data_IF_497042426329
#
_entry.id   IF_497042426329
#
_cell.length_a   1.000
_cell.length_b   1.000
_cell.length_c   1.000
_cell.angle_alpha   90.00
_cell.angle_beta   90.00
_cell.angle_gamma   90.00
#
_symmetry.space_group_name_H-M   'P 1'
#
loop_
_entity.id
_entity.type
_entity.pdbx_description
1 polymer ?
#
# COMPACT_ATOMS: atom_id res chain seq x y z
N UNK A 1 -25.82 -73.03 7.42
CA UNK A 1 -27.46 -72.76 7.55
C UNK A 1 -27.45 -73.05 8.88
N UNK A 2 -28.76 -72.57 9.14
CA UNK A 2 -29.50 -71.12 8.94
C UNK A 2 -29.90 -70.33 9.37
N UNK A 3 -30.02 -68.87 9.07
CA UNK A 3 -31.16 -68.04 9.24
C UNK A 3 -31.59 -67.19 10.38
N UNK A 4 -32.11 -66.05 11.00
CA UNK A 4 -32.31 -65.13 10.27
C UNK A 4 -32.00 -63.74 10.59
N UNK A 5 -32.46 -62.84 9.86
CA UNK A 5 -32.92 -61.17 10.10
C UNK A 5 -32.75 -60.36 10.82
N UNK A 6 -31.84 -59.03 10.87
CA UNK A 6 -32.66 -58.07 10.02
C UNK A 6 -32.02 -56.89 9.46
N UNK A 7 -31.18 -56.41 8.23
CA UNK A 7 -31.44 -55.12 8.01
C UNK A 7 -32.13 -54.05 7.92
N UNK A 8 -32.13 -53.25 8.18
CA UNK A 8 -32.71 -51.80 7.81
C UNK A 8 -31.92 -50.67 7.37
N UNK A 9 -32.53 -50.52 5.99
CA UNK A 9 -32.16 -48.92 5.16
C UNK A 9 -33.29 -48.22 4.55
N UNK A 10 -32.76 -47.13 4.39
CA UNK A 10 -33.62 -46.19 3.82
C UNK A 10 -32.76 -45.04 3.19
N UNK A 11 -32.85 -45.06 1.97
CA UNK A 11 -32.86 -44.71 0.63
C UNK A 11 -32.59 -43.12 0.14
N UNK A 12 -31.38 -42.67 -0.80
CA UNK A 12 -31.58 -41.92 -1.48
C UNK A 12 -32.47 -41.38 -2.23
N UNK A 13 -32.63 -39.90 -2.74
CA UNK A 13 -33.62 -39.31 -3.86
C UNK A 13 -32.73 -38.98 -4.45
N UNK A 14 -32.59 -39.42 -6.22
CA UNK A 14 -32.14 -38.13 -7.37
C UNK A 14 -33.07 -38.41 -7.87
N UNK A 15 -33.24 -37.06 -8.21
CA UNK A 15 -33.93 -36.63 -9.06
C UNK A 15 -33.34 -36.06 -10.33
N UNK A 16 -33.01 -36.53 -11.36
CA UNK A 16 -32.24 -36.41 -12.63
C UNK A 16 -33.71 -35.20 -13.46
N UNK A 17 -34.05 -34.18 -13.95
CA UNK A 17 -34.72 -33.80 -14.97
C UNK A 17 -34.04 -33.62 -16.46
N UNK A 18 -34.41 -34.18 -17.58
CA UNK A 18 -33.58 -34.09 -18.32
C UNK A 18 -34.52 -34.55 -20.05
N UNK A 19 -34.90 -33.44 -21.04
CA UNK A 19 -35.27 -33.62 -22.34
C UNK A 19 -36.75 -33.28 -22.49
N UNK A 20 -37.02 -32.13 -23.33
CA UNK A 20 -37.83 -32.46 -24.97
C UNK A 20 -37.57 -31.53 -26.09
N UNK A 21 -36.19 -31.51 -26.82
CA UNK A 21 -36.05 -31.39 -28.21
C UNK A 21 -37.70 -31.53 -29.03
N UNK A 22 -38.05 -30.59 -29.91
CA UNK A 22 -39.02 -30.84 -31.01
C UNK A 22 -38.31 -30.26 -32.18
N UNK A 23 -38.22 -30.99 -33.36
CA UNK A 23 -38.03 -31.20 -34.54
C UNK A 23 -38.99 -31.59 -35.28
N UNK A 24 -39.69 -30.69 -35.98
CA UNK A 24 -40.15 -31.42 -37.70
C UNK A 24 -40.03 -30.64 -38.54
N UNK A 25 -39.65 -31.72 -39.40
CA UNK A 25 -39.04 -32.05 -41.05
C UNK A 25 -39.85 -30.96 -42.35
N UNK A 26 -39.60 -30.02 -43.21
CA UNK A 26 -39.25 -30.70 -44.50
C UNK A 26 -38.65 -29.54 -45.85
N UNK A 27 -38.10 -29.90 -46.79
CA UNK A 27 -37.94 -29.62 -48.01
C UNK A 27 -36.25 -28.79 -48.08
N UNK A 28 -35.85 -29.71 -48.79
CA UNK A 28 -35.35 -29.95 -49.98
C UNK A 28 -34.86 -29.22 -51.39
N UNK A 29 -34.21 -29.32 -52.03
CA UNK A 29 -33.69 -28.70 -53.84
C UNK A 29 -31.91 -27.84 -53.12
N UNK A 30 -31.10 -28.26 -53.59
CA UNK A 30 -30.29 -27.64 -54.16
C UNK A 30 -30.26 -26.99 -55.40
N UNK A 31 -29.22 -26.03 -55.87
CA UNK A 31 -28.87 -25.93 -57.35
C UNK A 31 -28.25 -24.16 -57.33
N UNK A 32 -26.91 -24.53 -57.77
CA UNK A 32 -25.85 -23.76 -58.59
C UNK A 32 -26.62 -22.24 -58.59
N UNK A 33 -25.11 -21.69 -58.62
CA UNK A 33 -24.21 -20.38 -59.82
C UNK A 33 -25.16 -19.78 -60.91
N UNK A 34 -24.86 -18.14 -60.87
CA UNK A 34 -25.38 -17.58 -61.49
C UNK A 34 -24.81 -15.83 -61.40
N UNK A 35 -23.53 -15.68 -62.33
CA UNK A 35 -23.09 -14.66 -62.38
C UNK A 35 -23.69 -13.95 -63.51
N UNK A 36 -23.64 -12.34 -63.58
CA UNK A 36 -23.83 -11.25 -64.84
C UNK A 36 -24.29 -9.62 -63.99
N UNK A 37 -23.05 -9.18 -64.11
CA UNK A 37 -21.63 -8.28 -65.00
C UNK A 37 -22.85 -6.88 -64.81
N UNK A 38 -22.11 -5.87 -64.94
CA UNK A 38 -21.90 -4.68 -65.60
C UNK A 38 -23.03 -3.87 -66.03
N UNK A 39 -22.51 -2.51 -65.37
CA UNK A 39 -22.14 -0.92 -65.54
C UNK A 39 -23.23 -0.31 -66.45
N UNK A 40 -23.70 0.60 -66.05
CA UNK A 40 -23.14 1.54 -67.01
C UNK A 40 -23.34 3.18 -66.35
N UNK A 41 -22.81 4.57 -66.99
CA UNK A 41 -21.70 5.38 -66.64
C UNK A 41 -22.51 6.51 -66.68
N UNK A 42 -21.92 7.64 -65.64
CA UNK A 42 -21.93 8.90 -66.02
C UNK A 42 -22.84 10.14 -66.08
N UNK A 43 -22.88 10.85 -65.12
CA UNK A 43 -22.50 12.29 -65.17
C UNK A 43 -22.44 13.54 -63.78
N UNK A 44 -21.14 13.96 -63.63
CA UNK A 44 -21.00 15.09 -62.91
C UNK A 44 -20.91 16.59 -63.71
N UNK A 45 -21.16 17.04 -63.12
CA UNK A 45 -20.40 18.12 -62.50
C UNK A 45 -20.95 18.92 -60.98
N UNK A 46 -20.73 20.01 -59.99
CA UNK A 46 -19.52 20.60 -59.91
C UNK A 46 -19.56 20.78 -58.53
N UNK A 47 -17.89 20.96 -57.94
CA UNK A 47 -16.91 21.63 -57.37
C UNK A 47 -17.33 22.66 -56.38
N UNK A 48 -17.52 22.86 -55.50
CA UNK A 48 -16.57 23.85 -54.17
C UNK A 48 -16.51 23.24 -53.14
N UNK A 49 -14.87 22.84 -52.95
CA UNK A 49 -14.23 22.87 -52.01
C UNK A 49 -13.03 23.88 -51.97
N UNK A 50 -13.09 24.46 -50.63
CA UNK A 50 -12.12 25.61 -50.05
C UNK A 50 -10.92 24.74 -50.22
N UNK A 51 -9.83 25.26 -50.56
CA UNK A 51 -8.25 25.05 -50.19
C UNK A 51 -8.12 24.95 -48.99
N UNK A 52 -7.51 24.21 -48.54
CA UNK A 52 -6.39 23.84 -47.08
C UNK A 52 -5.07 23.18 -47.23
N UNK A 53 -4.01 23.53 -47.13
CA UNK A 53 -2.90 22.72 -47.91
C UNK A 53 -2.36 23.08 -47.10
N UNK A 54 -2.16 21.18 -46.73
CA UNK A 54 -1.32 21.02 -45.72
C UNK A 54 0.05 21.05 -45.62
N UNK A 55 1.09 21.62 -44.54
CA UNK A 55 2.16 21.63 -44.59
C UNK A 55 3.15 20.72 -44.56
N UNK A 56 4.06 20.67 -45.88
CA UNK A 56 4.96 19.96 -45.83
C UNK A 56 5.94 19.43 -45.14
N UNK A 57 6.76 18.96 -44.04
CA UNK A 57 7.99 19.14 -43.60
C UNK A 57 9.15 18.42 -44.78
N UNK A 58 10.24 19.46 -44.72
CA UNK A 58 11.06 19.19 -45.81
C UNK A 58 12.15 18.19 -44.53
N UNK A 59 12.64 17.15 -45.67
CA UNK A 59 13.59 16.32 -45.02
C UNK A 59 14.76 17.36 -44.64
N UNK A 60 15.21 17.59 -43.47
CA UNK A 60 16.36 17.83 -43.05
C UNK A 60 18.13 16.56 -43.11
N UNK A 61 18.43 17.75 -44.04
CA UNK A 61 19.93 17.19 -44.93
C UNK A 61 21.06 16.36 -43.40
N UNK A 62 20.95 15.36 -43.05
CA UNK A 62 21.98 14.88 -42.17
C UNK A 62 23.37 15.18 -42.82
N UNK A 63 24.09 15.74 -42.32
CA UNK A 63 25.65 15.97 -42.26
C UNK A 63 25.98 14.57 -42.09
N UNK A 64 27.47 13.52 -42.11
CA UNK A 64 27.93 12.88 -41.56
C UNK A 64 28.81 13.53 -40.99
N UNK A 65 28.74 12.94 -39.74
CA UNK A 65 29.67 13.59 -38.43
C UNK A 65 31.15 12.45 -38.53
N UNK A 66 32.57 13.00 -38.62
CA UNK A 66 33.72 11.91 -38.99
C UNK A 66 33.97 10.97 -37.81
N UNK A 67 33.98 10.08 -37.82
CA UNK A 67 34.14 8.44 -36.89
C UNK A 67 35.57 8.94 -36.13
N UNK A 68 35.22 9.44 -34.72
CA UNK A 68 36.34 9.69 -33.62
C UNK A 68 36.72 8.56 -32.99
N UNK A 69 37.92 7.91 -33.44
CA UNK A 69 38.60 6.82 -32.79
C UNK A 69 38.20 6.19 -30.97
N UNK A 70 38.07 5.83 -30.86
CA UNK A 70 38.06 4.82 -28.91
C UNK A 70 39.96 5.09 -28.69
N UNK A 71 39.81 5.86 -27.78
CA UNK A 71 40.70 5.55 -26.80
C UNK A 71 40.33 6.35 -25.72
N UNK A 72 40.58 5.21 -24.32
CA UNK A 72 39.93 6.02 -22.94
C UNK A 72 40.92 6.87 -22.90
N UNK A 73 41.12 8.17 -22.62
CA UNK A 73 41.37 9.12 -22.12
C UNK A 73 41.58 9.08 -20.46
N UNK A 74 42.23 8.47 -19.81
CA UNK A 74 43.04 8.47 -18.60
C UNK A 74 42.76 10.32 -17.74
N UNK A 75 41.92 10.64 -17.17
CA UNK A 75 41.84 11.80 -16.40
C UNK A 75 42.79 11.52 -15.43
N UNK A 76 44.18 12.49 -16.16
CA UNK A 76 44.85 13.18 -14.95
C UNK A 76 44.39 14.64 -14.86
N UNK A 77 44.28 14.11 -13.48
CA UNK A 77 43.69 15.85 -12.54
C UNK A 77 43.05 15.61 -11.65
N UNK A 78 42.74 16.04 -10.04
CA UNK A 78 42.15 15.88 -9.35
C UNK A 78 40.24 16.54 -10.06
N UNK A 79 39.74 15.12 -9.49
CA UNK A 79 38.11 15.36 -9.67
C UNK A 79 37.32 16.83 -9.24
N UNK A 80 37.94 17.57 -8.82
CA UNK A 80 37.50 19.26 -8.10
C UNK A 80 37.88 19.78 -10.01
N UNK A 81 38.54 19.69 -10.69
CA UNK A 81 39.21 21.01 -11.46
C UNK A 81 38.46 20.35 -12.83
N UNK A 82 37.36 19.40 -12.80
CA UNK A 82 36.65 19.15 -13.68
C UNK A 82 35.20 19.78 -13.47
N UNK A 83 35.09 20.00 -12.41
CA UNK A 83 33.86 20.64 -12.16
C UNK A 83 33.82 22.47 -11.93
N UNK A 84 33.05 23.02 -12.40
CA UNK A 84 32.37 24.33 -12.23
C UNK A 84 31.22 24.32 -11.51
N UNK A 85 31.89 24.44 -9.94
CA UNK A 85 30.29 24.60 -8.98
C UNK A 85 29.97 26.32 -9.37
N UNK A 86 28.50 26.15 -10.31
CA UNK A 86 28.21 27.90 -10.53
C UNK A 86 27.36 28.10 -9.19
N UNK A 87 28.21 28.90 -8.94
CA UNK A 87 27.37 29.43 -7.38
C UNK A 87 26.18 30.09 -7.56
N UNK A 88 25.28 29.51 -8.00
CA UNK A 88 23.94 30.05 -7.74
C UNK A 88 23.30 29.89 -5.92
N UNK A 89 24.45 30.36 -5.01
CA UNK A 89 23.74 30.45 -3.48
C UNK A 89 24.05 31.77 -3.00
N UNK A 90 22.53 32.95 -3.38
CA UNK A 90 22.23 33.96 -2.69
C UNK A 90 20.87 33.67 -2.07
N UNK A 91 20.15 32.48 -1.78
CA UNK A 91 19.19 32.82 -0.66
C UNK A 91 18.51 31.84 0.26
N UNK A 92 19.76 31.34 1.04
CA UNK A 92 19.49 29.87 2.16
C UNK A 92 21.17 30.17 2.85
N UNK A 93 20.60 30.62 4.50
CA UNK A 93 21.27 30.31 4.99
C UNK A 93 21.16 28.89 5.98
N UNK A 94 21.95 27.94 5.59
CA UNK A 94 22.06 26.72 6.43
C UNK A 94 22.16 27.19 7.89
N UNK A 95 21.63 27.09 8.86
CA UNK A 95 21.89 26.89 10.46
C UNK A 95 22.06 26.09 10.85
N UNK A 96 23.61 25.97 11.55
CA UNK A 96 24.41 24.91 12.47
C UNK A 96 23.15 24.39 13.03
N UNK A 97 23.17 23.24 13.32
CA UNK A 97 22.29 22.70 14.25
C UNK A 97 23.05 22.57 16.09
N UNK A 98 22.41 23.43 17.03
CA UNK A 98 22.82 24.17 18.18
C UNK A 98 23.16 22.68 18.85
N UNK A 99 24.07 22.01 19.36
CA UNK A 99 24.26 21.19 20.16
C UNK A 99 23.43 20.20 21.17
N UNK A 100 21.98 21.22 21.41
CA UNK A 100 21.44 21.07 22.80
C UNK A 100 20.03 20.34 21.47
N UNK A 101 19.45 20.97 20.66
CA UNK A 101 18.39 20.43 20.15
C UNK A 101 18.34 19.54 19.35
N UNK A 102 19.16 19.05 19.07
CA UNK A 102 18.88 17.33 17.68
C UNK A 102 17.80 16.34 18.53
N UNK A 103 16.97 16.40 18.70
CA UNK A 103 15.98 15.53 19.45
C UNK A 103 15.05 14.71 18.02
N UNK A 104 15.48 14.49 16.95
CA UNK A 104 14.61 13.47 15.56
C UNK A 104 13.19 14.62 14.90
N UNK A 105 13.66 14.08 13.51
CA UNK A 105 12.61 14.57 12.31
C UNK A 105 12.67 15.61 11.90
N UNK A 106 13.57 16.48 11.96
CA UNK A 106 13.24 17.75 10.70
C UNK A 106 13.77 17.40 9.61
N UNK A 107 13.48 17.42 8.66
CA UNK A 107 14.14 17.36 7.37
C UNK A 107 12.79 18.47 6.11
N UNK A 108 14.20 19.60 5.96
CA UNK A 108 13.49 20.68 4.96
C UNK A 108 13.91 20.10 3.40
N UNK A 109 13.26 19.31 2.58
CA UNK A 109 13.76 20.07 1.05
C UNK A 109 13.18 21.12 0.21
N UNK A 110 13.51 22.12 -0.44
CA UNK A 110 13.01 23.20 -1.16
C UNK A 110 13.13 22.79 -2.39
N UNK A 111 11.77 22.72 -3.38
CA UNK A 111 11.34 22.35 -4.72
C UNK A 111 12.23 23.23 -5.45
N UNK A 112 13.08 23.11 -6.42
CA UNK A 112 13.54 24.07 -7.61
C UNK A 112 12.05 24.69 -8.40
N UNK A 113 12.34 26.36 -8.79
CA UNK A 113 11.59 27.05 -9.56
C UNK A 113 12.00 27.12 -10.98
N UNK A 114 11.71 25.73 -11.29
CA UNK A 114 12.01 25.52 -13.02
C UNK A 114 11.06 24.29 -13.29
N UNK A 115 10.67 23.98 -15.02
CA UNK A 115 10.00 23.23 -15.33
C UNK A 115 11.12 22.28 -15.62
N UNK A 116 10.94 21.18 -15.23
CA UNK A 116 11.85 19.90 -15.55
C UNK A 116 12.53 19.15 -14.69
N UNK A 117 12.60 19.51 -13.56
CA UNK A 117 13.30 18.72 -12.33
C UNK A 117 12.46 18.66 -11.02
N UNK A 118 11.85 17.16 -11.29
CA UNK A 118 11.33 16.34 -10.62
C UNK A 118 11.86 15.65 -9.11
N UNK A 119 11.42 16.87 -8.09
CA UNK A 119 11.82 16.39 -6.84
C UNK A 119 10.66 17.02 -5.91
N UNK A 120 10.09 16.71 -5.07
CA UNK A 120 9.21 16.55 -4.42
C UNK A 120 9.44 16.41 -2.56
N UNK A 121 9.67 16.90 -2.17
CA UNK A 121 9.67 16.49 -0.57
C UNK A 121 9.35 16.97 0.28
N UNK A 122 8.56 16.48 1.26
CA UNK A 122 7.43 17.69 1.92
C UNK A 122 7.96 17.44 3.58
N UNK A 123 8.58 18.56 4.04
CA UNK A 123 8.64 18.71 5.71
C UNK A 123 7.81 17.85 6.32
N UNK A 124 7.90 17.16 6.85
CA UNK A 124 7.09 16.50 8.08
C UNK A 124 7.62 17.99 9.30
N UNK A 125 7.17 18.87 9.11
CA UNK A 125 7.20 20.20 10.35
C UNK A 125 6.85 19.66 11.96
N UNK A 126 7.16 18.52 12.18
CA UNK A 126 6.99 18.59 13.72
C UNK A 126 6.71 20.25 14.27
N UNK A 127 5.75 20.70 14.61
CA UNK A 127 5.29 21.91 14.93
C UNK A 127 6.79 22.14 16.31
N UNK A 128 7.52 23.01 16.40
CA UNK A 128 8.44 23.29 17.05
C UNK A 128 7.83 22.78 18.41
N UNK A 129 8.26 22.18 19.60
CA UNK A 129 8.13 22.49 20.87
C UNK A 129 8.04 23.96 21.20
N UNK A 130 7.85 25.02 20.92
CA UNK A 130 7.55 26.12 21.27
C UNK A 130 7.48 25.91 22.72
N UNK A 131 8.34 26.37 23.48
CA UNK A 131 8.44 26.31 24.80
C UNK A 131 7.12 26.95 25.38
N UNK A 132 5.93 26.95 24.79
CA UNK A 132 4.25 26.95 25.41
C UNK A 132 4.22 25.70 25.25
N UNK A 133 4.20 24.88 26.14
CA UNK A 133 3.06 23.54 26.44
C UNK A 133 2.22 23.91 26.77
N UNK A 134 1.22 24.40 26.16
CA UNK A 134 -0.09 24.90 26.07
C UNK A 134 -0.32 22.86 25.75
N UNK A 135 -0.29 21.83 26.62
CA UNK A 135 -0.95 20.75 26.81
C UNK A 135 -2.80 21.18 26.04
N UNK A 136 -2.76 21.25 24.97
CA UNK A 136 -4.36 21.49 24.65
C UNK A 136 -5.12 20.06 25.57
N UNK A 137 -6.35 20.62 25.96
CA UNK A 137 -6.80 20.12 27.32
C UNK A 137 -7.77 18.84 26.18
N UNK A 138 -7.19 17.86 26.13
CA UNK A 138 -7.83 16.50 25.67
C UNK A 138 -8.23 15.78 26.79
N UNK A 139 -9.35 16.27 26.49
CA UNK A 139 -10.79 15.09 27.04
C UNK A 139 -10.44 13.35 26.73
N UNK A 140 -9.58 13.56 25.67
CA UNK A 140 -9.48 12.16 25.37
C UNK A 140 -8.44 11.22 25.89
N UNK A 141 -8.92 10.29 26.30
CA UNK A 141 -8.43 8.85 27.39
C UNK A 141 -7.93 8.25 26.06
N UNK A 142 -6.47 7.74 25.75
CA UNK A 142 -6.25 6.47 25.84
C UNK A 142 -7.00 4.90 25.77
N UNK A 143 -7.30 4.47 25.63
CA UNK A 143 -7.36 3.03 25.80
C UNK A 143 -6.01 2.57 26.99
N UNK A 144 -6.37 1.71 28.08
CA UNK A 144 -5.91 0.97 28.83
C UNK A 144 -4.70 0.25 27.88
N UNK A 145 -3.40 0.34 28.53
CA UNK A 145 -2.11 -0.66 27.94
C UNK A 145 -1.55 0.61 26.34
N UNK A 146 -1.81 2.05 27.01
CA UNK A 146 -1.32 2.67 25.65
C UNK A 146 -0.88 3.71 26.38
N UNK A 147 0.18 4.22 26.39
CA UNK A 147 0.67 5.51 27.39
C UNK A 147 1.42 6.82 25.61
N UNK A 148 0.60 8.11 25.83
CA UNK A 148 1.49 9.21 25.09
C UNK A 148 2.71 9.39 25.52
N UNK A 149 2.87 10.03 24.39
CA UNK A 149 4.56 10.51 24.55
C UNK A 149 4.56 11.87 24.28
N UNK A 150 4.29 12.85 25.33
CA UNK A 150 4.00 14.03 25.25
C UNK A 150 5.04 14.73 24.13
N UNK A 151 6.25 14.85 24.09
CA UNK A 151 7.37 15.00 23.45
C UNK A 151 7.22 15.69 21.90
N UNK A 152 6.18 14.32 21.62
CA UNK A 152 6.22 14.71 19.76
C UNK A 152 4.92 15.16 19.96
N UNK A 153 4.40 16.56 21.19
CA UNK A 153 3.30 17.30 20.76
C UNK A 153 1.88 16.38 20.72
N UNK A 154 0.83 17.17 20.16
CA UNK A 154 -0.28 16.35 19.69
C UNK A 154 -1.13 17.51 18.67
N UNK A 155 -1.82 16.84 17.99
CA UNK A 155 -2.82 17.12 17.12
C UNK A 155 -3.60 18.28 17.75
N UNK A 156 -4.70 19.04 16.69
CA UNK A 156 -5.11 20.44 16.96
C UNK A 156 -6.33 19.34 17.30
N UNK A 157 -7.38 18.63 17.54
CA UNK A 157 -8.32 17.75 18.02
C UNK A 157 -7.45 17.39 19.45
N UNK A 158 -6.44 17.15 19.69
CA UNK A 158 -5.94 17.24 21.48
C UNK A 158 -5.22 15.95 20.90
N UNK A 159 -5.02 15.16 20.13
CA UNK A 159 -4.95 13.44 20.34
C UNK A 159 -3.39 13.68 19.98
N UNK A 160 -2.46 12.96 20.88
CA UNK A 160 -1.06 12.57 20.87
C UNK A 160 -0.55 12.11 19.70
N UNK A 161 0.22 13.04 19.27
CA UNK A 161 1.35 13.04 17.67
C UNK A 161 2.01 11.07 17.85
N UNK A 162 2.27 10.66 18.78
CA UNK A 162 2.89 9.44 19.18
C UNK A 162 2.04 9.01 20.35
N UNK A 163 2.23 7.77 20.60
CA UNK A 163 1.84 6.82 21.42
C UNK A 163 3.18 5.66 21.46
N UNK A 164 2.94 5.17 22.77
CA UNK A 164 3.36 3.56 23.17
C UNK A 164 1.79 2.49 23.26
N UNK A 165 2.96 1.48 22.93
CA UNK A 165 2.14 0.00 23.58
C UNK A 165 2.52 -0.48 24.49
N UNK A 166 1.88 -0.04 26.01
CA UNK A 166 3.23 -0.75 26.99
C UNK A 166 3.25 -2.10 27.29
N UNK A 167 2.87 -2.89 26.59
CA UNK A 167 2.79 -4.28 26.34
C UNK A 167 4.25 -5.13 25.40
N UNK A 168 4.41 -4.31 23.94
CA UNK A 168 5.54 -4.43 23.50
C UNK A 168 6.37 -3.27 22.88
N UNK A 169 6.18 -2.19 23.73
CA UNK A 169 6.73 -1.29 23.76
C UNK A 169 7.04 -0.14 22.60
N UNK A 170 6.13 -1.24 21.15
CA UNK A 170 6.09 -0.22 20.13
C UNK A 170 5.59 1.09 20.41
N UNK A 171 5.91 2.19 19.35
CA UNK A 171 5.64 3.38 19.42
C UNK A 171 4.96 3.34 18.07
N UNK A 172 3.66 4.35 18.15
CA UNK A 172 2.43 4.49 17.22
C UNK A 172 2.51 5.71 16.79
N UNK A 173 2.14 5.90 15.51
CA UNK A 173 2.07 7.58 15.01
C UNK A 173 0.17 7.74 14.57
N UNK A 174 0.19 8.56 15.22
CA UNK A 174 -1.16 9.39 14.66
C UNK A 174 -1.44 9.44 13.37
N UNK A 175 -2.49 9.29 12.79
CA UNK A 175 -2.86 8.90 11.35
C UNK A 175 -4.53 9.89 11.64
N UNK A 176 -4.29 11.36 11.46
CA UNK A 176 -5.21 11.99 11.44
C UNK A 176 -6.80 11.58 10.98
N UNK A 177 -8.22 11.76 11.25
CA UNK A 177 -9.37 11.15 10.45
C UNK A 177 -9.28 12.20 9.50
N UNK A 178 -9.12 11.92 8.25
CA UNK A 178 -9.07 12.65 6.80
C UNK A 178 -9.89 11.78 5.51
N UNK A 179 -9.99 12.27 4.73
CA UNK A 179 -9.76 11.84 3.41
C UNK A 179 -8.72 11.73 2.55
N UNK A 180 -8.66 10.58 1.81
CA UNK A 180 -7.40 10.35 1.30
C UNK A 180 -7.45 9.85 0.02
N UNK A 181 -6.46 9.33 -0.74
CA UNK A 181 -6.49 9.03 -2.37
C UNK A 181 -6.06 7.55 -2.26
N UNK A 182 -7.12 6.74 -2.79
CA UNK A 182 -6.43 5.48 -2.83
C UNK A 182 -6.57 4.54 -4.06
N UNK A 183 -5.20 3.86 -4.49
CA UNK A 183 -5.09 3.20 -5.75
C UNK A 183 -4.71 3.71 -6.75
N UNK A 184 -4.87 3.58 -7.95
CA UNK A 184 -4.12 4.86 -8.73
C UNK A 184 -5.09 4.33 -9.82
N UNK A 185 -4.85 6.22 -11.00
CA UNK A 185 -5.80 5.58 -12.22
C UNK A 185 -5.18 4.88 -13.29
N UNK A 186 -3.78 4.71 -13.62
CA UNK A 186 -2.78 3.81 -14.21
C UNK A 186 -2.21 2.88 -13.94
N UNK A 187 -1.90 2.01 -14.48
CA UNK A 187 -0.62 0.89 -14.20
C UNK A 187 -1.61 -0.31 -13.77
N UNK A 188 -1.20 -0.91 -12.81
CA UNK A 188 -1.41 -1.90 -12.16
C UNK A 188 -3.06 -1.97 -11.92
N UNK A 189 -3.45 -3.18 -12.89
CA UNK A 189 -4.87 -3.52 -13.01
C UNK A 189 -5.80 -3.67 -11.47
N UNK A 190 -4.82 -4.45 -10.49
CA UNK A 190 -5.07 -4.46 -9.19
C UNK A 190 -5.45 -3.11 -8.15
N UNK A 191 -4.90 -2.48 -8.36
CA UNK A 191 -4.78 -1.18 -7.70
C UNK A 191 -5.74 -0.13 -8.17
N UNK A 192 -6.19 -0.57 -9.12
CA UNK A 192 -7.83 0.84 -10.42
C UNK A 192 -8.88 0.03 -9.67
N UNK A 193 -10.09 1.15 -9.58
CA UNK A 193 -9.47 2.45 -10.28
C UNK A 193 -8.87 2.85 -8.96
N UNK A 194 -8.54 4.46 -9.54
CA UNK A 194 -8.25 5.47 -7.99
C UNK A 194 -9.48 5.91 -7.03
N UNK A 195 -9.86 5.88 -5.71
CA UNK A 195 -10.97 6.23 -5.32
C UNK A 195 -10.35 7.26 -3.84
N UNK A 196 -11.58 7.95 -3.56
CA UNK A 196 -11.46 8.44 -2.43
C UNK A 196 -12.10 7.98 -1.12
N UNK A 197 -11.42 7.73 -0.28
CA UNK A 197 -11.81 6.75 0.92
C UNK A 197 -11.87 8.47 2.22
N UNK A 198 -12.72 8.05 3.32
CA UNK A 198 -13.03 8.65 4.65
C UNK A 198 -12.81 7.97 5.44
N UNK A 199 -11.54 8.32 6.17
CA UNK A 199 -10.80 6.97 7.45
C UNK A 199 -11.16 7.89 8.83
N UNK A 200 -11.61 7.68 9.88
CA UNK A 200 -11.60 7.61 11.29
C UNK A 200 -10.08 7.81 11.71
N UNK A 201 -9.98 8.55 12.72
CA UNK A 201 -8.12 8.53 13.29
C UNK A 201 -7.52 7.22 13.54
N UNK A 202 -6.65 7.06 13.62
CA UNK A 202 -5.98 5.54 14.20
C UNK A 202 -4.36 6.33 14.51
N UNK A 203 -4.20 5.11 15.19
CA UNK A 203 -2.86 5.37 15.26
C UNK A 203 -1.65 3.72 14.72
N UNK A 204 -0.92 3.70 14.46
CA UNK A 204 -0.09 2.77 13.82
C UNK A 204 1.10 2.76 14.02
N UNK A 205 1.50 1.06 14.05
CA UNK A 205 3.30 0.72 14.40
C UNK A 205 4.19 2.22 13.53
N UNK A 206 4.70 2.31 14.27
CA UNK A 206 6.04 3.06 13.51
C UNK A 206 7.24 2.26 12.41
N UNK A 207 7.19 1.21 12.79
CA UNK A 207 7.67 0.10 11.71
C UNK A 207 7.01 -1.00 12.24
N UNK A 208 7.49 -1.71 11.39
CA UNK A 208 6.84 -3.57 11.44
C UNK A 208 7.13 -4.61 12.89
N UNK A 209 6.52 -5.04 12.93
CA UNK A 209 6.88 -6.18 14.42
C UNK A 209 7.78 -6.99 14.35
N UNK A 210 8.97 -6.55 15.32
CA UNK A 210 10.62 -7.17 15.07
C UNK A 210 10.27 -8.49 15.78
N UNK A 211 11.30 -9.15 15.25
CA UNK A 211 11.41 -10.17 15.61
C UNK A 211 11.98 -10.74 16.47
N UNK A 212 12.58 -9.82 17.87
CA UNK A 212 12.35 -9.62 19.02
C UNK A 212 11.10 -9.80 20.12
N UNK A 213 10.28 -9.14 19.22
CA UNK A 213 8.95 -8.48 19.88
C UNK A 213 8.09 -9.86 19.82
N UNK A 214 8.19 -10.48 18.43
CA UNK A 214 7.62 -11.52 18.20
C UNK A 214 8.16 -12.81 18.88
N UNK A 215 9.15 -12.90 19.50
CA UNK A 215 9.79 -13.86 19.98
C UNK A 215 9.31 -13.76 21.39
N UNK A 216 9.51 -12.87 21.79
CA UNK A 216 8.85 -12.59 23.62
C UNK A 216 7.72 -13.25 23.65
N UNK A 217 6.36 -12.53 22.30
CA UNK A 217 5.20 -12.78 22.76
C UNK A 217 5.06 -14.59 22.44
N UNK A 218 5.74 -15.45 21.73
CA UNK A 218 5.90 -16.67 21.71
C UNK A 218 6.05 -17.58 22.84
N UNK A 219 7.01 -16.61 23.50
CA UNK A 219 7.36 -17.43 24.74
C UNK A 219 6.37 -17.26 25.84
N UNK A 220 5.59 -15.89 25.59
CA UNK A 220 5.00 -15.62 27.44
C UNK A 220 4.03 -16.93 26.57
N UNK A 221 3.22 -16.95 25.01
CA UNK A 221 2.00 -17.60 24.71
C UNK A 221 2.36 -19.55 25.42
N UNK A 222 2.96 -19.71 24.30
CA UNK A 222 3.90 -21.38 25.52
C UNK A 222 3.94 -21.42 26.63
N UNK A 223 4.08 -20.42 27.63
CA UNK A 223 4.40 -20.27 29.16
C UNK A 223 2.63 -20.09 29.38
N UNK A 224 1.82 -19.56 29.00
CA UNK A 224 0.17 -19.29 29.49
C UNK A 224 -0.34 -20.43 29.10
N UNK A 225 -0.60 -21.16 27.71
CA UNK A 225 -1.34 -21.67 27.18
C UNK A 225 -1.39 -23.09 26.67
N UNK A 226 0.14 -23.98 26.58
CA UNK A 226 0.93 -24.32 26.09
C UNK A 226 0.51 -24.93 24.21
N UNK A 227 0.03 -23.88 24.05
CA UNK A 227 -0.22 -23.67 22.41
C UNK A 227 1.08 -23.17 22.24
N UNK A 228 1.46 -23.46 20.83
CA UNK A 228 3.09 -23.34 20.13
C UNK A 228 2.82 -22.43 18.90
N UNK A 229 2.37 -21.28 19.10
CA UNK A 229 2.76 -20.07 17.78
C UNK A 229 3.83 -20.73 17.08
N UNK A 230 3.75 -20.66 15.71
CA UNK A 230 4.91 -21.34 14.85
C UNK A 230 6.13 -20.06 15.01
N UNK A 231 7.47 -20.73 15.35
CA UNK A 231 8.37 -19.57 14.85
C UNK A 231 8.40 -18.53 13.93
N UNK A 232 8.84 -17.66 13.57
CA UNK A 232 8.97 -17.01 12.41
C UNK A 232 9.98 -17.72 11.36
N UNK A 233 9.13 -17.25 10.28
CA UNK A 233 10.35 -18.21 9.04
C UNK A 233 11.90 -17.74 9.05
N UNK A 234 12.12 -16.52 9.90
CA UNK A 234 13.32 -15.64 9.52
C UNK A 234 13.79 -15.75 11.30
N UNK A 235 13.24 -17.47 12.15
CA UNK A 235 13.43 -17.13 13.80
C UNK A 235 15.23 -17.61 14.62
N UNK A 236 16.31 -17.61 13.19
CA UNK A 236 17.34 -17.78 13.42
C UNK A 236 18.27 -16.60 13.24
N UNK A 237 17.53 -15.34 12.48
CA UNK A 237 18.34 -14.18 11.89
C UNK A 237 18.03 -13.50 13.38
N UNK A 238 19.68 -12.37 12.99
CA UNK A 238 19.67 -11.50 14.59
C UNK A 238 19.85 -9.73 14.10
N UNK A 239 19.63 -9.28 15.07
CA UNK A 239 19.23 -7.74 15.01
C UNK A 239 18.39 -7.45 15.31
N UNK A 240 18.02 -5.87 15.00
CA UNK A 240 16.53 -5.49 15.01
C UNK A 240 15.73 -5.33 13.65
N UNK A 241 15.60 -6.96 13.04
CA UNK A 241 14.87 -7.08 11.94
C UNK A 241 13.28 -7.19 12.32
N UNK A 242 12.46 -7.05 10.77
CA UNK A 242 11.27 -7.30 10.81
C UNK A 242 11.02 -8.87 11.40
N UNK A 243 9.99 -9.25 11.83
CA UNK A 243 9.86 -11.02 12.17
C UNK A 243 8.64 -10.95 10.47
N UNK A 244 9.18 -12.06 9.67
CA UNK A 244 8.89 -11.85 8.20
C UNK A 244 8.38 -14.12 8.51
N UNK A 245 7.61 -14.24 7.61
CA UNK A 245 7.38 -15.67 7.30
C UNK A 245 5.85 -15.94 8.45
N UNK A 246 5.72 -14.85 8.86
CA UNK A 246 4.50 -15.20 9.71
C UNK A 246 3.01 -15.28 9.02
N UNK A 247 2.20 -16.35 9.39
CA UNK A 247 0.79 -16.51 9.21
C UNK A 247 0.13 -15.75 9.65
N UNK A 248 -1.01 -15.79 8.91
CA UNK A 248 -1.97 -14.52 9.40
C UNK A 248 -2.58 -14.85 10.62
N UNK A 249 -2.96 -16.02 10.76
CA UNK A 249 -3.33 -16.33 11.82
C UNK A 249 -1.98 -15.83 13.37
N UNK A 250 -1.43 -15.93 13.07
CA UNK A 250 -0.58 -15.31 14.00
C UNK A 250 -0.06 -13.78 14.36
N UNK A 251 -0.44 -12.90 13.25
CA UNK A 251 -0.04 -12.26 13.15
C UNK A 251 -1.45 -11.41 13.85
N UNK A 252 -2.82 -11.93 13.41
CA UNK A 252 -3.86 -11.29 14.17
C UNK A 252 -3.73 -11.66 15.61
N UNK A 253 -3.30 -12.55 16.15
CA UNK A 253 -3.01 -13.18 17.67
C UNK A 253 -2.40 -12.39 18.71
N UNK A 254 -1.15 -11.95 17.95
CA UNK A 254 0.19 -10.63 18.59
C UNK A 254 -1.33 -9.45 18.50
N UNK A 255 -1.28 -9.19 17.45
CA UNK A 255 -2.09 -7.93 17.33
C UNK A 255 -2.84 -7.58 18.51
N UNK A 256 -3.99 -8.73 18.37
CA UNK A 256 -4.86 -8.77 19.22
C UNK A 256 -4.46 -8.95 20.98
N UNK A 257 -3.24 -9.65 21.01
CA UNK A 257 -2.59 -9.78 22.55
C UNK A 257 -2.09 -8.40 23.11
N UNK A 258 -1.92 -7.43 22.17
CA UNK A 258 -1.31 -6.31 22.68
C UNK A 258 -2.55 -4.91 22.23
N UNK A 259 -3.79 -5.38 22.64
CA UNK A 259 -4.68 -4.60 21.92
C UNK A 259 -4.72 -3.94 21.42
N UNK A 260 -4.70 -4.35 20.12
CA UNK A 260 -3.91 -3.80 18.76
C UNK A 260 -4.97 -4.59 17.58
N UNK A 261 -4.99 -4.19 16.21
CA UNK A 261 -5.63 -4.88 14.78
C UNK A 261 -5.02 -4.76 13.75
N UNK A 262 -4.98 -5.64 13.04
CA UNK A 262 -3.92 -5.65 12.07
C UNK A 262 -4.57 -4.11 10.98
N UNK A 263 -3.70 -3.55 10.16
CA UNK A 263 -4.24 -2.97 9.47
C UNK A 263 -5.78 -3.07 8.52
N UNK A 264 -6.55 -2.13 8.22
CA UNK A 264 -7.55 -2.15 7.15
C UNK A 264 -5.82 -1.97 5.78
N UNK A 265 -6.50 -2.40 4.64
CA UNK A 265 -5.85 -2.11 3.33
C UNK A 265 -5.30 -0.89 3.31
N UNK A 266 -6.78 -0.19 3.03
CA UNK A 266 -6.81 1.50 3.19
C UNK A 266 -5.89 2.55 4.10
N UNK A 267 -6.00 1.91 5.43
CA UNK A 267 -5.27 2.93 6.90
C UNK A 267 -3.71 2.29 6.47
N UNK A 268 -3.34 1.35 5.76
CA UNK A 268 -2.29 1.12 5.73
C UNK A 268 -1.54 2.00 4.49
N UNK A 269 -2.46 1.98 3.65
CA UNK A 269 -1.69 3.03 2.22
C UNK A 269 -2.19 4.57 2.59
N UNK A 270 -2.97 4.97 3.37
CA UNK A 270 -3.34 5.91 3.48
C UNK A 270 -1.99 6.06 4.55
N UNK A 271 -1.47 5.81 5.78
CA UNK A 271 -0.40 5.52 6.45
C UNK A 271 0.85 6.06 6.04
N UNK A 272 1.29 5.11 4.44
CA UNK A 272 1.92 5.16 3.65
C UNK A 272 2.42 6.54 3.15
N UNK A 273 1.19 6.56 1.98
CA UNK A 273 0.89 7.92 1.11
C UNK A 273 0.13 9.63 1.12
N UNK A 274 0.00 8.99 2.97
CA UNK A 274 -0.49 10.41 2.99
C UNK A 274 -1.95 10.48 2.34
N UNK A 275 -2.91 12.12 2.43
CA UNK A 275 -3.70 12.50 2.04
C UNK A 275 -4.47 12.69 0.63
N UNK A 276 -2.92 13.03 -0.08
CA UNK A 276 -2.86 13.15 -1.33
C UNK A 276 -2.59 11.91 -2.26
N UNK A 277 -2.00 11.09 -1.58
CA UNK A 277 -1.75 9.83 -2.69
C UNK A 277 -0.40 9.67 -3.28
N UNK A 278 0.51 10.15 -2.61
CA UNK A 278 2.29 9.89 -2.98
C UNK A 278 2.29 8.08 -3.20
N UNK A 279 3.07 9.01 -4.75
CA UNK A 279 3.92 7.31 -5.42
C UNK A 279 4.33 6.54 -4.38
N UNK A 280 5.53 7.27 -3.37
CA UNK A 280 6.27 6.78 -2.41
C UNK A 280 5.99 7.26 -1.01
N UNK A 281 6.53 6.43 0.30
CA UNK A 281 6.43 7.15 1.53
C UNK A 281 6.86 8.81 1.61
N UNK A 282 8.07 8.45 1.30
CA UNK A 282 8.86 10.03 1.15
C UNK A 282 8.21 10.95 -0.10
N UNK A 283 6.88 10.70 -0.82
CA UNK A 283 6.55 11.55 -1.79
C UNK A 283 6.88 11.63 -2.79
N UNK A 284 6.75 11.83 -4.03
CA UNK A 284 7.07 11.64 -5.60
C UNK A 284 8.24 11.73 -6.26
N UNK A 285 9.02 12.17 -5.03
CA UNK A 285 10.96 12.89 -5.61
C UNK A 285 11.54 11.42 -5.02
N UNK A 286 12.88 11.27 -5.50
CA UNK A 286 13.94 10.20 -4.96
C UNK A 286 14.33 10.42 -3.36
N UNK A 287 14.54 9.23 -2.57
CA UNK A 287 14.88 9.39 -1.02
C UNK A 287 16.44 9.98 -1.11
N UNK A 288 16.43 10.29 0.19
CA UNK A 288 18.29 10.44 0.29
C UNK A 288 18.51 9.19 1.62
N UNK A 289 19.27 8.26 0.91
CA UNK A 289 19.60 6.95 1.63
C UNK A 289 20.93 7.35 1.86
N UNK A 290 21.90 6.98 2.49
CA UNK A 290 23.09 7.01 3.31
C UNK A 290 24.13 5.82 2.47
N UNK A 291 23.35 4.79 1.84
CA UNK A 291 23.97 3.94 1.21
C UNK A 291 22.67 3.31 0.29
N UNK A 292 23.09 2.38 -0.95
CA UNK A 292 22.20 2.20 -1.91
C UNK A 292 21.32 1.43 -1.23
N UNK A 293 20.62 1.14 -1.44
CA UNK A 293 19.12 0.16 -0.97
C UNK A 293 18.20 -0.62 -2.57
N UNK A 294 18.28 -1.83 -2.40
CA UNK A 294 17.47 -2.84 -3.79
C UNK A 294 15.78 -3.00 -3.10
N UNK A 295 14.82 -2.63 -3.89
CA UNK A 295 13.81 -3.24 -3.82
C UNK A 295 13.75 -4.90 -2.89
N UNK A 296 12.95 -5.36 -2.22
CA UNK A 296 13.22 -6.37 -1.20
C UNK A 296 13.96 -6.72 -0.86
N UNK A 297 15.02 -5.77 -0.15
CA UNK A 297 16.32 -5.59 0.56
C UNK A 297 15.68 -5.37 2.03
N UNK A 298 15.76 -6.65 3.10
CA UNK A 298 15.30 -6.46 4.33
C UNK A 298 16.75 -5.99 5.44
N UNK A 299 16.76 -5.45 5.90
CA UNK A 299 17.23 -4.20 6.82
C UNK A 299 16.73 -4.73 8.28
N UNK A 300 17.71 -4.26 9.48
CA UNK A 300 17.39 -3.41 11.10
C UNK A 300 15.68 -2.72 10.67
N UNK A 301 14.90 -2.51 11.23
CA UNK A 301 13.96 -1.58 11.44
C UNK A 301 14.20 -0.23 11.54
N UNK A 302 13.70 0.92 10.70
CA UNK A 302 14.54 2.29 10.90
C UNK A 302 15.98 2.67 10.39
N UNK A 303 16.50 1.38 9.34
CA UNK A 303 17.79 1.54 8.68
C UNK A 303 17.78 3.11 7.58
N UNK A 304 16.91 3.34 7.33
CA UNK A 304 16.51 4.28 6.34
C UNK A 304 15.71 5.49 6.47
N UNK A 305 16.64 6.40 7.14
CA UNK A 305 15.32 7.26 7.96
C UNK A 305 14.97 8.40 6.68
N UNK A 306 14.90 8.55 5.54
CA UNK A 306 14.74 8.63 4.35
C UNK A 306 13.41 7.68 3.62
N UNK A 307 13.08 6.45 4.11
CA UNK A 307 11.90 5.74 3.99
C UNK A 307 10.87 6.30 5.16
N UNK A 308 10.10 7.18 5.31
CA UNK A 308 9.31 8.07 5.88
C UNK A 308 8.19 8.40 5.45
N UNK A 309 6.64 8.14 6.14
CA UNK A 309 5.54 8.62 5.49
C UNK A 309 5.32 9.97 5.63
N UNK A 310 4.34 10.77 5.48
CA UNK A 310 4.43 12.05 5.87
C UNK A 310 3.38 12.07 7.16
N UNK A 311 3.05 10.92 8.21
CA UNK A 311 2.74 10.88 9.31
C UNK A 311 4.20 10.38 10.02
N UNK A 312 5.50 10.04 9.63
CA UNK A 312 6.55 9.87 10.32
C UNK A 312 6.89 7.94 10.52
N UNK A 313 5.86 7.16 10.01
CA UNK A 313 6.24 5.74 9.81
C UNK A 313 7.24 5.41 9.05
N UNK A 314 8.33 4.58 9.88
CA UNK A 314 9.43 4.31 8.69
C UNK A 314 8.69 2.71 8.05
N UNK A 315 9.48 2.76 6.66
CA UNK A 315 9.71 1.21 5.90
C UNK A 315 8.41 1.14 5.76
N UNK A 316 7.46 1.73 5.03
CA UNK A 316 6.54 1.83 4.73
C UNK A 316 6.72 1.04 2.87
N UNK A 317 8.12 1.31 2.08
CA UNK A 317 8.76 1.36 0.92
C UNK A 317 9.58 -0.06 1.32
N UNK A 318 8.98 -1.35 1.29
CA UNK A 318 9.37 -2.60 1.49
C UNK A 318 9.91 -2.63 2.88
N UNK A 319 10.97 -3.04 2.59
CA UNK A 319 12.01 -4.29 3.95
C UNK A 319 10.95 -5.74 3.83
N UNK A 320 10.36 -5.81 4.98
CA UNK A 320 8.97 -6.91 4.85
C UNK A 320 7.19 -6.65 4.02
N UNK A 321 6.78 -6.95 3.06
CA UNK A 321 5.50 -6.74 2.70
C UNK A 321 4.83 -7.45 3.97
N UNK A 322 3.74 -6.96 3.93
CA UNK A 322 3.20 -6.56 5.43
C UNK A 322 1.48 -6.86 5.97
N UNK A 323 0.69 -8.05 5.93
CA UNK A 323 -0.51 -8.47 6.23
C UNK A 323 -1.72 -7.44 6.42
N UNK A 324 -2.64 -7.21 5.87
CA UNK A 324 -4.09 -6.40 6.30
C UNK A 324 -5.17 -7.04 6.44
N UNK A 325 -6.20 -6.85 7.14
CA UNK A 325 -7.04 -7.60 7.63
C UNK A 325 -7.73 -7.45 6.44
N UNK A 326 -7.70 -6.94 5.72
CA UNK A 326 -9.07 -7.46 4.30
C UNK A 326 -8.73 -8.54 3.62
N UNK A 327 -9.70 -9.15 3.09
CA UNK A 327 -9.67 -10.46 2.41
C UNK A 327 -9.38 -9.66 0.88
N UNK A 328 -8.20 -10.28 0.11
CA UNK A 328 -7.83 -9.90 -1.13
C UNK A 328 -9.32 -10.35 -2.15
N UNK A 329 -9.20 -9.37 -2.78
CA UNK A 329 -9.95 -9.31 -3.85
C UNK A 329 -9.44 -8.52 -4.77
N UNK A 330 -9.38 -8.67 -6.56
CA UNK A 330 -8.37 -8.13 -7.58
C UNK A 330 -9.74 -6.32 -8.02
N UNK A 331 -10.68 -7.04 -7.61
CA UNK A 331 -11.88 -5.90 -8.07
C UNK A 331 -12.48 -5.26 -6.88
N UNK A 332 -11.57 -5.48 -5.41
CA UNK A 332 -12.10 -4.70 -4.15
C UNK A 332 -12.16 -3.16 -4.33
N UNK A 333 -11.80 -2.73 -5.24
CA UNK A 333 -11.33 -1.03 -5.77
C UNK A 333 -12.83 -0.33 -6.36
N UNK A 334 -12.69 -1.23 -7.51
CA UNK A 334 -14.39 -1.41 -8.09
C UNK A 334 -15.41 -1.20 -6.93
N UNK A 335 -15.35 -2.65 -6.19
CA UNK A 335 -16.53 -2.39 -5.51
C UNK A 335 -16.70 -1.51 -4.63
N UNK A 336 -15.38 -1.02 -3.94
CA UNK A 336 -15.40 0.34 -2.82
C UNK A 336 -16.03 1.39 -3.78
N UNK A 337 -15.82 1.50 -4.87
CA UNK A 337 -16.08 3.16 -5.47
C UNK A 337 -17.76 2.96 -5.53
N UNK A 338 -17.77 1.85 -6.31
CA UNK A 338 -19.68 1.34 -6.20
C UNK A 338 -20.24 1.52 -5.25
N UNK A 339 -19.82 1.92 -3.76
CA UNK A 339 -20.40 2.04 -2.57
C UNK A 339 -20.25 3.28 -2.38
N UNK A 340 -19.43 4.42 -2.96
CA UNK A 340 -19.37 5.70 -2.71
C UNK A 340 -20.55 6.30 -1.95
N UNK A 341 -20.83 7.49 -1.75
CA UNK A 341 -21.77 8.55 -1.86
C UNK A 341 -21.18 9.72 -1.48
N UNK A 342 -21.42 10.61 -2.68
CA UNK A 342 -20.89 11.99 -3.32
C UNK A 342 -19.26 11.46 -3.94
N UNK A 343 -18.76 10.60 -4.63
CA UNK A 343 -17.73 9.89 -5.24
C UNK A 343 -16.79 10.03 -3.85
N UNK A 344 -17.25 9.73 -2.62
CA UNK A 344 -16.84 9.38 -1.36
C UNK A 344 -16.76 7.99 -0.24
N UNK A 345 -15.76 7.11 -0.85
CA UNK A 345 -16.07 5.94 0.20
C UNK A 345 -15.74 6.08 1.59
N UNK A 346 -16.91 5.23 2.71
CA UNK A 346 -16.92 5.98 4.01
C UNK A 346 -17.34 4.35 4.79
N UNK A 347 -16.60 4.08 5.38
CA UNK A 347 -16.42 2.92 6.28
C UNK A 347 -16.07 1.19 5.78
N UNK A 348 -15.22 1.96 4.95
CA UNK A 348 -15.44 0.61 4.09
C UNK A 348 -14.01 0.05 5.14
N UNK A 349 -14.32 -1.73 4.94
CA UNK A 349 -13.64 -2.55 5.70
C UNK A 349 -12.91 -3.56 4.57
N UNK A 350 -12.60 -3.35 3.23
CA UNK A 350 -12.77 -4.27 2.39
C UNK A 350 -13.92 -5.65 1.88
N UNK A 351 -13.33 -6.22 1.17
CA UNK A 351 -14.14 -7.17 1.03
C UNK A 351 -14.98 -8.26 2.09
N UNK A 352 -16.19 -8.37 2.22
CA UNK A 352 -16.50 -9.16 3.34
C UNK A 352 -16.34 -10.74 2.98
N UNK A 353 -16.34 -11.43 2.16
CA UNK A 353 -15.87 -12.72 2.15
C UNK A 353 -14.85 -12.88 0.96
N UNK A 354 -13.91 -13.69 1.14
CA UNK A 354 -12.87 -14.42 -0.33
C UNK A 354 -13.40 -14.07 -1.39
N UNK A 355 -12.80 -13.82 -1.98
CA UNK A 355 -13.19 -13.94 -3.85
C UNK A 355 -11.98 -14.83 -4.11
N UNK A 356 -10.94 -14.59 -3.71
CA UNK A 356 -9.92 -15.95 -3.67
C UNK A 356 -9.67 -16.84 -2.59
N UNK A 357 -10.20 -18.09 -2.47
CA UNK A 357 -9.60 -18.07 -1.10
C UNK A 357 -8.72 -18.35 -0.16
N UNK A 358 -8.70 -18.23 0.72
CA UNK A 358 -7.50 -18.43 1.69
C UNK A 358 -6.90 -17.27 1.64
N UNK A 359 -7.29 -16.45 0.51
CA UNK A 359 -5.90 -14.89 0.84
C UNK A 359 -6.03 -13.88 1.01
N UNK A 360 -5.69 -13.50 1.87
CA UNK A 360 -5.19 -11.84 2.85
C UNK A 360 -4.90 -11.07 1.94
N UNK A 361 -4.94 -9.78 2.14
CA UNK A 361 -4.08 -9.00 1.35
C UNK A 361 -2.62 -8.50 2.14
N UNK A 362 -1.86 -8.87 1.01
CA UNK A 362 -0.14 -8.37 1.93
C UNK A 362 -0.04 -7.02 0.72
N UNK A 363 0.68 -5.96 2.02
CA UNK A 363 0.84 -4.70 1.26
C UNK A 363 2.39 -4.46 1.09
N UNK A 364 3.30 -3.62 1.11
CA UNK A 364 4.94 -3.68 0.51
C UNK A 364 4.95 -4.27 -0.71
N UNK A 365 6.06 -4.25 -1.54
CA UNK A 365 6.13 -4.80 -2.41
C UNK A 365 7.59 -5.16 -2.61
N UNK A 366 7.46 -6.49 -2.50
CA UNK A 366 9.34 -7.12 -3.34
C UNK A 366 10.00 -6.43 -4.32
N UNK A 367 9.63 -5.81 -5.60
CA UNK A 367 9.85 -5.63 -6.73
C UNK A 367 10.05 -3.87 -7.22
N UNK A 368 9.29 -3.13 -6.12
CA UNK A 368 9.39 -1.77 -6.59
C UNK A 368 9.08 -1.30 -4.99
N UNK A 369 9.50 -0.11 -5.13
CA UNK A 369 9.00 1.25 -3.62
C UNK A 369 7.53 1.57 -3.59
N UNK A 370 6.58 1.21 -4.62
CA UNK A 370 5.43 2.02 -4.65
C UNK A 370 4.62 1.72 -3.99
N UNK A 371 4.02 2.47 -3.10
CA UNK A 371 2.68 2.03 -2.07
C UNK A 371 1.99 1.81 -2.26
N UNK A 372 1.26 2.12 -3.43
CA UNK A 372 0.22 1.42 -4.05
C UNK A 372 -0.12 -0.33 -4.04
N UNK A 373 0.98 -0.63 -4.35
CA UNK A 373 1.15 -1.99 -4.67
C UNK A 373 0.18 -2.81 -4.01
N UNK A 374 -0.38 -3.89 -4.81
CA UNK A 374 -1.59 -4.67 -3.15
C UNK A 374 -1.37 -6.10 -4.09
N UNK A 375 -0.71 -7.14 -3.37
CA UNK A 375 -1.09 -8.57 -3.48
C UNK A 375 -1.94 -9.32 -2.48
N UNK A 376 -2.49 -10.84 -3.35
CA UNK A 376 -3.14 -11.65 -2.16
C UNK A 376 -1.94 -12.41 -2.11
N UNK A 377 -2.21 -13.16 -0.86
CA UNK A 377 -1.24 -13.78 0.05
C UNK A 377 -2.55 -14.88 0.22
N UNK A 378 -1.80 -15.87 0.31
CA UNK A 378 -2.43 -17.69 1.21
C UNK A 378 -2.03 -17.46 2.67
N UNK A 379 -3.00 -16.71 3.36
CA UNK A 379 -2.97 -16.75 4.91
C UNK A 379 -2.22 -18.01 5.35
N UNK A 380 -2.36 -19.08 5.10
CA UNK A 380 -1.79 -20.20 6.25
C UNK A 380 -0.10 -20.78 5.43
N UNK A 381 0.09 -20.55 4.53
CA UNK A 381 1.52 -20.45 3.45
C UNK A 381 1.97 -19.41 3.16
N UNK A 382 2.58 -18.15 3.93
CA UNK A 382 2.70 -16.94 3.20
C UNK A 382 3.92 -16.94 2.88
N UNK A 383 4.58 -16.11 1.53
CA UNK A 383 5.79 -15.54 1.26
C UNK A 383 6.83 -15.63 2.62
N UNK A 384 7.92 -15.55 2.44
CA UNK A 384 9.27 -15.64 3.13
C UNK A 384 9.25 -14.02 3.62
N UNK A 385 9.11 -13.50 3.21
CA UNK A 385 8.96 -12.02 3.15
C UNK A 385 7.92 -11.31 4.10
N UNK A 386 6.99 -11.84 4.50
CA UNK A 386 5.92 -11.54 4.70
C UNK A 386 5.70 -11.66 6.36
N UNK A 387 5.73 -9.91 6.83
CA UNK A 387 5.42 -10.19 8.46
C UNK A 387 4.41 -9.01 7.98
N UNK A 388 4.37 -7.94 9.25
CA UNK A 388 3.11 -7.28 9.25
C UNK A 388 3.66 -6.07 10.23
N UNK A 389 2.66 -5.24 10.60
CA UNK A 389 2.75 -3.77 11.94
C UNK A 389 1.09 -4.10 12.05
N UNK A 390 0.66 -3.22 13.26
CA UNK A 390 -0.53 -3.02 13.84
C UNK A 390 -0.86 -1.53 14.19
N UNK A 391 -2.60 -1.80 13.96
CA UNK A 391 -2.98 -0.47 14.17
C UNK A 391 -3.82 -0.18 15.54
N UNK A 392 -4.40 1.25 16.00
CA UNK A 392 -4.96 1.06 17.35
C UNK A 392 -5.73 2.02 17.09
N UNK A 393 -7.42 1.39 16.10
CA UNK A 393 -8.43 2.20 15.99
C UNK A 393 -8.99 2.99 17.28
N UNK A 394 -9.40 4.50 16.71
CA UNK A 394 -9.80 5.45 17.13
C UNK A 394 -11.01 5.14 17.16
N UNK A 395 -12.40 4.44 18.45
CA UNK A 395 -13.98 4.96 18.01
C UNK A 395 -14.04 6.12 18.58
N UNK A 396 -14.57 7.15 17.86
CA UNK A 396 -15.47 8.44 17.91
C UNK A 396 -16.31 8.38 19.24
N UNK A 397 -16.26 9.11 19.89
CA UNK A 397 -16.88 9.26 21.81
C UNK A 397 -18.45 8.99 21.81
N UNK A 398 -18.90 8.03 21.51
CA UNK A 398 -20.25 7.88 21.85
C UNK A 398 -20.87 6.72 20.63
N UNK A 399 -19.76 5.83 20.18
CA UNK A 399 -20.39 4.86 19.52
C UNK A 399 -19.07 3.42 20.80
N UNK A 400 -20.10 2.37 21.45
CA UNK A 400 -19.13 1.68 21.86
C UNK A 400 -19.59 0.14 20.95
N UNK A 401 -18.06 0.02 20.96
CA UNK A 401 -18.32 -1.66 19.64
C UNK A 401 -19.30 -1.92 20.36
N UNK A 402 -20.36 -2.48 19.42
CA UNK A 402 -21.30 -3.38 19.17
C UNK A 402 -21.34 -4.14 20.09
N UNK A 403 -21.91 -5.05 21.10
CA UNK A 403 -21.24 -6.37 21.75
C UNK A 403 -22.28 -7.50 21.09
N UNK A 404 -22.71 -7.45 20.10
CA UNK A 404 -23.13 -8.15 19.00
C UNK A 404 -22.19 -8.02 17.78
N UNK A 405 -21.34 -7.21 17.21
CA UNK A 405 -19.88 -7.35 16.82
C UNK A 405 -18.93 -8.77 16.76
N UNK A 406 -19.75 -9.66 16.81
CA UNK A 406 -18.70 -10.86 16.81
C UNK A 406 -17.66 -10.95 15.98
N UNK A 407 -15.98 -10.58 16.50
CA UNK A 407 -15.29 -10.51 15.63
C UNK A 407 -15.02 -11.52 14.06
N UNK A 408 -15.17 -10.98 13.45
CA UNK A 408 -15.63 -11.69 11.86
C UNK A 408 -14.68 -12.58 11.84
N UNK A 409 -14.04 -13.24 12.49
CA UNK A 409 -12.90 -14.54 11.92
C UNK A 409 -13.16 -15.21 13.78
N UNK A 410 -14.17 -15.77 14.19
CA UNK A 410 -13.84 -16.89 15.17
C UNK A 410 -13.95 -18.48 14.75
N UNK A 411 -12.78 -18.65 13.77
CA UNK A 411 -12.72 -20.27 13.51
C UNK A 411 -11.89 -20.60 14.90
#
# INVERSE_FOLDING_TARGET
>A
MPLLSKTAGFRFSVSCCLLALLLTSCGDGGGKVGSFTEEDKARSPSSNRSNMRAPQLKPRKVEPQPSRSTQPAELEGDPEDHFELVDYLHNYQIQKPEPNRARGEEFAVVPPAEPGLNASTFTVIQPEATGETTQPSSTFKLPKGFTALPEYGYSAEGLPRRIRCDRDYSEMALVPASVSIQGVESGDPNAQPQFSIFQNAFYIDLHEVTLEQYRRWRSEMIAAKGKIPEPAGNDQAEGNIPAMGIAYTDAINYARTMGKQLPLETQWEKAARGELGFQYPWGDGHPLWHKNRQPGQIDPVKSFPGDKSPYGVYDMAGNAREWCDDWYSPDAYKAALARSDAGVVRDWTGPKLPVVSGERVARGAKDSWKAWKRAGENMRTPGPDIGFRCVLNLTPAGQQPDKNTRPANAF
#
